data_IF_115211208424
#
_entry.id   IF_115211208424
#
_cell.length_a   1.000
_cell.length_b   1.000
_cell.length_c   1.000
_cell.angle_alpha   90.00
_cell.angle_beta   90.00
_cell.angle_gamma   90.00
#
_symmetry.space_group_name_H-M   'P 1'
#
loop_
_entity.id
_entity.type
_entity.pdbx_description
1 polymer ?
#
# COMPACT_ATOMS: atom_id res chain seq x y z
N UNK A 1 -16.24 4.83 34.77
CA UNK A 1 -15.82 3.64 34.04
C UNK A 1 -14.76 4.52 33.07
N UNK A 2 -13.67 4.71 33.34
CA UNK A 2 -12.45 4.98 32.46
C UNK A 2 -12.39 5.09 30.97
N UNK A 3 -12.38 6.14 30.62
CA UNK A 3 -12.57 6.53 28.82
C UNK A 3 -11.34 5.98 29.04
N UNK A 4 -11.81 5.40 27.77
CA UNK A 4 -10.84 4.50 26.70
C UNK A 4 -9.48 5.79 25.57
N UNK A 5 -8.42 5.92 25.66
CA UNK A 5 -7.37 6.90 24.92
C UNK A 5 -7.89 6.80 23.61
N UNK A 6 -7.84 7.68 22.70
CA UNK A 6 -8.18 8.37 21.62
C UNK A 6 -7.75 7.31 20.52
N UNK A 7 -6.24 6.99 20.96
CA UNK A 7 -5.67 5.92 19.82
C UNK A 7 -6.72 4.56 20.18
N UNK A 8 -7.36 3.83 20.99
CA UNK A 8 -7.93 2.34 21.27
C UNK A 8 -9.39 2.94 20.71
N UNK A 9 -9.88 3.89 19.95
CA UNK A 9 -11.37 4.44 19.70
C UNK A 9 -10.84 4.61 18.08
N UNK A 10 -10.13 5.00 17.82
CA UNK A 10 -9.45 5.77 16.38
C UNK A 10 -8.78 4.99 15.69
N UNK A 11 -8.96 3.94 14.51
CA UNK A 11 -8.09 2.66 14.09
C UNK A 11 -7.65 3.92 12.80
N UNK A 12 -6.00 3.95 12.86
CA UNK A 12 -5.92 4.69 11.10
C UNK A 12 -5.84 3.77 10.44
N UNK A 13 -6.54 3.69 9.03
CA UNK A 13 -6.03 3.08 8.45
C UNK A 13 -5.15 4.13 6.57
N UNK A 14 -4.25 3.32 6.54
CA UNK A 14 -3.08 3.47 5.47
C UNK A 14 -4.10 3.29 4.00
N UNK A 15 -3.98 4.04 3.12
CA UNK A 15 -5.19 3.68 1.84
C UNK A 15 -4.11 3.35 0.56
N UNK A 16 -3.14 3.89 0.32
CA UNK A 16 -1.15 3.34 -0.27
C UNK A 16 -0.61 3.52 0.77
N UNK A 17 0.62 3.17 -0.07
CA UNK A 17 2.01 2.63 0.27
C UNK A 17 3.02 3.50 -0.54
N UNK A 18 3.47 3.95 -0.79
CA UNK A 18 4.37 4.11 -2.24
C UNK A 18 5.77 3.38 -2.08
N UNK A 19 6.00 2.33 -2.74
CA UNK A 19 7.55 2.05 -2.96
C UNK A 19 8.45 2.89 -3.59
N UNK A 20 9.95 3.02 -3.29
CA UNK A 20 10.96 3.37 -3.89
C UNK A 20 11.49 2.34 -4.45
N UNK A 21 11.16 2.18 -5.95
CA UNK A 21 12.00 1.04 -6.75
C UNK A 21 12.98 1.65 -7.74
N UNK A 22 13.67 0.78 -7.53
CA UNK A 22 14.93 0.82 -8.79
C UNK A 22 14.60 0.41 -10.10
N UNK A 23 13.84 -0.48 -10.31
CA UNK A 23 12.91 -0.83 -11.66
C UNK A 23 11.13 -0.87 -11.18
N UNK A 24 10.54 0.03 -11.80
CA UNK A 24 9.50 -0.31 -11.45
C UNK A 24 8.30 -1.44 -12.19
N UNK A 25 8.97 -1.97 -12.99
CA UNK A 25 8.48 -3.52 -13.98
C UNK A 25 8.86 -4.46 -13.41
N UNK A 26 10.35 -4.69 -12.77
CA UNK A 26 10.64 -5.84 -11.94
C UNK A 26 10.34 -5.87 -10.80
N UNK A 27 9.74 -4.75 -10.08
CA UNK A 27 8.98 -5.08 -8.80
C UNK A 27 7.63 -5.05 -9.41
N UNK A 28 6.66 -4.62 -10.34
CA UNK A 28 5.45 -5.34 -10.25
C UNK A 28 5.28 -6.61 -10.95
N UNK A 29 6.07 -6.99 -11.62
CA UNK A 29 6.04 -8.12 -11.84
C UNK A 29 6.33 -9.35 -10.75
N UNK A 30 7.37 -8.81 -9.86
CA UNK A 30 7.35 -9.92 -8.27
C UNK A 30 5.72 -9.97 -7.61
N UNK A 31 5.32 -8.48 -7.75
CA UNK A 31 4.18 -8.81 -6.50
C UNK A 31 2.61 -9.24 -7.49
N UNK A 32 2.42 -9.15 -8.89
CA UNK A 32 1.95 -9.98 -9.38
C UNK A 32 2.17 -11.64 -9.40
N UNK A 33 3.60 -11.68 -9.66
CA UNK A 33 3.78 -13.45 -10.40
C UNK A 33 3.68 -14.11 -8.34
N UNK A 34 4.73 -13.35 -7.34
CA UNK A 34 5.11 -14.05 -6.36
C UNK A 34 3.70 -13.95 -5.35
N UNK A 35 3.76 -12.53 -4.91
CA UNK A 35 2.45 -11.92 -3.81
C UNK A 35 1.12 -12.37 -4.66
N UNK A 36 0.72 -12.76 -5.70
CA UNK A 36 -0.43 -12.80 -6.10
C UNK A 36 -1.23 -11.45 -6.32
N UNK A 37 -0.95 -10.26 -6.16
CA UNK A 37 -1.73 -8.88 -6.14
C UNK A 37 -1.29 -8.78 -7.90
N UNK A 38 -2.81 -7.85 -7.84
CA UNK A 38 -3.48 -7.10 -9.13
C UNK A 38 -3.17 -5.90 -8.78
N UNK A 39 -2.33 -5.48 -10.54
CA UNK A 39 -2.13 -4.32 -10.97
C UNK A 39 -3.38 -3.15 -10.84
N UNK A 40 -3.81 -1.99 -10.32
CA UNK A 40 -5.08 -1.56 -9.83
C UNK A 40 -4.90 -0.01 -11.00
N UNK A 41 -3.85 0.19 -11.20
CA UNK A 41 -3.88 1.62 -11.97
C UNK A 41 -2.38 1.95 -12.59
N UNK A 42 -2.25 2.26 -13.90
CA UNK A 42 -0.56 2.87 -14.05
C UNK A 42 -0.92 4.33 -14.62
N UNK A 43 -0.04 4.80 -13.88
CA UNK A 43 0.40 6.10 -14.29
C UNK A 43 1.62 6.16 -15.59
N UNK A 44 1.54 6.07 -16.55
CA UNK A 44 2.45 6.53 -17.51
C UNK A 44 2.96 8.12 -17.32
N UNK A 45 4.40 8.24 -17.03
CA UNK A 45 4.89 9.53 -16.48
C UNK A 45 4.67 10.68 -17.99
N UNK A 46 3.52 11.48 -18.02
CA UNK A 46 3.36 12.38 -18.90
C UNK A 46 3.92 14.06 -18.05
#
# INVERSE_FOLDING_TARGET
MSELPFAATTPVSVSRVGLRARDAESLAGYYRAVVGLQELSRADGV
#
